data_IF_548967796634
#
_entry.id   IF_548967796634
#
_cell.length_a   1.000
_cell.length_b   1.000
_cell.length_c   1.000
_cell.angle_alpha   90.00
_cell.angle_beta   90.00
_cell.angle_gamma   90.00
#
_symmetry.space_group_name_H-M   'P 1'
#
loop_
_entity.id
_entity.type
_entity.pdbx_description
1 polymer ?
#
# COMPACT_ATOMS: atom_id res chain seq x y z
N UNK A 1 -18.74 -11.36 12.52
CA UNK A 1 -19.20 -10.33 11.11
C UNK A 1 -18.65 -9.37 11.56
N UNK A 2 -18.65 -7.96 10.55
CA UNK A 2 -18.08 -6.70 10.70
C UNK A 2 -19.49 -6.22 10.77
N UNK A 3 -19.41 -4.73 11.34
CA UNK A 3 -20.84 -3.79 11.77
C UNK A 3 -20.91 -3.34 10.28
N UNK A 4 -20.04 -2.97 9.52
CA UNK A 4 -19.60 -2.15 8.29
C UNK A 4 -20.27 -3.08 7.47
N UNK A 5 -21.68 -2.69 6.52
CA UNK A 5 -22.12 -3.59 5.31
C UNK A 5 -22.05 -2.45 4.03
N UNK A 6 -21.85 -2.66 3.26
CA UNK A 6 -22.43 -1.83 2.36
C UNK A 6 -22.10 -2.81 0.69
N UNK A 7 -23.39 -2.38 -0.07
CA UNK A 7 -23.12 -3.81 -1.07
C UNK A 7 -23.94 -2.88 -2.64
N UNK A 8 -22.85 -2.56 -3.22
CA UNK A 8 -23.07 -1.75 -4.59
C UNK A 8 -24.11 -2.42 -5.69
N UNK A 9 -24.82 -1.99 -6.05
CA UNK A 9 -25.28 -2.84 -7.44
C UNK A 9 -25.18 -1.95 -8.58
N UNK A 10 -24.27 -2.14 -9.71
CA UNK A 10 -24.62 -1.57 -10.80
C UNK A 10 -25.30 -1.85 -11.87
N UNK A 11 -26.47 -0.98 -12.51
CA UNK A 11 -27.61 -0.98 -13.12
C UNK A 11 -27.74 0.07 -14.30
N UNK A 12 -28.52 -0.26 -15.13
CA UNK A 12 -28.75 1.05 -15.87
C UNK A 12 -30.27 1.02 -15.76
N UNK A 13 -31.05 0.20 -15.05
CA UNK A 13 -32.35 0.37 -14.43
C UNK A 13 -32.40 0.69 -12.83
N UNK A 14 -33.76 1.38 -13.06
CA UNK A 14 -33.98 1.88 -11.38
C UNK A 14 -34.41 0.12 -10.72
N UNK A 15 -33.72 -0.49 -9.71
CA UNK A 15 -34.43 -1.30 -9.18
C UNK A 15 -35.49 -1.16 -7.67
N UNK A 16 -35.00 -0.25 -7.62
CA UNK A 16 -35.91 0.28 -6.29
C UNK A 16 -37.15 -0.30 -5.89
N UNK A 17 -37.83 -0.73 -7.04
CA UNK A 17 -39.40 -1.61 -6.80
C UNK A 17 -39.04 -2.88 -6.79
N UNK A 18 -38.10 -3.25 -7.47
CA UNK A 18 -37.67 -4.77 -7.59
C UNK A 18 -37.25 -5.25 -6.55
N UNK A 19 -36.67 -4.76 -6.02
CA UNK A 19 -35.49 -4.79 -4.87
C UNK A 19 -35.56 -4.07 -3.62
N UNK A 20 -36.40 -3.73 -3.00
CA UNK A 20 -36.70 -2.38 -2.15
C UNK A 20 -35.67 -2.60 -0.83
N UNK A 21 -34.54 -2.77 -0.73
CA UNK A 21 -33.35 -3.18 -0.05
C UNK A 21 -33.11 -1.54 1.20
N UNK A 22 -32.66 -0.63 0.07
CA UNK A 22 -32.14 0.72 0.69
C UNK A 22 -33.50 1.13 1.64
N UNK A 23 -34.95 1.29 0.91
CA UNK A 23 -36.12 1.45 1.62
C UNK A 23 -36.37 0.54 3.23
N UNK A 24 -35.99 -0.58 3.24
CA UNK A 24 -36.09 -1.33 4.55
C UNK A 24 -34.82 -0.83 5.31
N UNK A 25 -34.17 0.27 4.73
CA UNK A 25 -32.73 0.63 5.98
C UNK A 25 -31.43 -0.26 5.50
N UNK A 26 -31.44 -1.15 4.95
CA UNK A 26 -29.71 -1.90 4.45
C UNK A 26 -29.34 -1.00 3.47
N UNK A 27 -28.01 -1.24 3.79
CA UNK A 27 -26.74 -0.10 3.23
C UNK A 27 -26.46 -0.90 1.78
N UNK A 28 -27.77 -0.77 0.89
CA UNK A 28 -27.41 -1.25 -0.41
C UNK A 28 -27.61 0.26 -1.49
N UNK A 29 -26.74 0.31 -2.44
CA UNK A 29 -26.79 1.37 -3.43
C UNK A 29 -26.99 1.09 -4.97
N UNK A 30 -27.62 1.41 -5.99
CA UNK A 30 -28.24 1.34 -6.88
C UNK A 30 -27.48 2.86 -7.61
N UNK A 31 -26.30 2.34 -8.84
CA UNK A 31 -25.82 2.98 -9.61
C UNK A 31 -25.57 2.55 -10.98
N UNK A 32 -25.46 3.87 -11.61
CA UNK A 32 -25.03 3.44 -13.31
C UNK A 32 -23.39 3.57 -13.58
N UNK A 33 -22.51 3.67 -12.33
CA UNK A 33 -21.37 2.93 -12.08
C UNK A 33 -20.54 2.61 -10.84
N UNK A 34 -20.64 1.12 -10.55
CA UNK A 34 -19.82 1.31 -9.36
C UNK A 34 -18.47 1.39 -9.06
N UNK A 35 -17.46 1.52 -10.37
CA UNK A 35 -16.15 1.85 -10.15
C UNK A 35 -15.65 2.94 -8.74
N UNK A 36 -16.15 4.24 -8.74
CA UNK A 36 -15.73 5.00 -7.45
C UNK A 36 -16.04 4.31 -6.50
N UNK A 37 -16.70 3.53 -6.34
CA UNK A 37 -17.18 2.76 -4.99
C UNK A 37 -15.89 1.56 -4.92
N UNK A 38 -15.29 0.81 -5.66
CA UNK A 38 -14.69 0.37 -5.58
C UNK A 38 -13.09 0.76 -5.83
N UNK A 39 -12.61 1.90 -6.56
CA UNK A 39 -12.09 2.57 -6.19
C UNK A 39 -11.67 3.15 -4.72
N UNK A 40 -12.58 3.43 -4.20
CA UNK A 40 -12.37 4.24 -2.79
C UNK A 40 -12.22 3.07 -1.89
N UNK A 41 -12.96 1.67 -2.30
CA UNK A 41 -12.22 0.48 -1.42
C UNK A 41 -10.58 0.18 -1.43
N UNK A 42 -10.75 0.04 -2.86
CA UNK A 42 -9.30 -0.44 -3.19
C UNK A 42 -7.95 0.33 -2.72
N UNK A 43 -8.20 1.77 -3.20
CA UNK A 43 -7.27 2.58 -2.74
C UNK A 43 -6.99 2.92 -1.35
N UNK A 44 -8.23 3.22 -0.37
CA UNK A 44 -7.98 3.92 1.00
C UNK A 44 -7.99 2.58 1.82
N UNK A 45 -8.59 1.12 1.81
CA UNK A 45 -8.09 0.22 2.31
C UNK A 45 -6.80 -0.75 2.16
N UNK A 46 -7.15 -0.90 0.68
CA UNK A 46 -6.21 -1.92 0.55
C UNK A 46 -4.88 -1.39 0.03
N UNK A 47 -4.89 -0.04 -0.40
CA UNK A 47 -3.90 0.67 -0.55
C UNK A 47 -2.67 0.96 0.47
N UNK A 48 -3.72 1.36 2.15
CA UNK A 48 -2.90 1.75 2.74
C UNK A 48 -2.44 0.34 3.71
N UNK A 49 -3.04 -0.56 3.65
CA UNK A 49 -2.23 -1.98 3.99
C UNK A 49 -0.94 -2.13 3.14
N UNK A 50 -1.03 -1.96 1.55
CA UNK A 50 0.00 -2.74 0.82
C UNK A 50 1.34 -1.31 1.15
N UNK A 51 0.57 -0.19 1.17
CA UNK A 51 1.80 1.06 1.77
C UNK A 51 2.73 0.97 2.95
N UNK A 52 1.86 0.32 3.95
CA UNK A 52 2.56 0.54 5.55
C UNK A 52 2.84 -0.88 5.80
N UNK A 53 2.44 -1.92 5.65
CA UNK A 53 2.82 -3.28 6.23
C UNK A 53 4.11 -3.74 6.26
N UNK A 54 4.66 -3.34 4.95
CA UNK A 54 6.11 -3.92 4.81
C UNK A 54 7.22 -3.42 5.71
N UNK A 55 7.02 -1.80 5.59
CA UNK A 55 7.72 -0.75 6.50
C UNK A 55 7.47 -0.99 8.20
N UNK A 56 6.05 -0.87 8.43
CA UNK A 56 5.84 -1.71 9.52
C UNK A 56 6.38 -2.81 10.00
N UNK A 57 6.24 -3.74 9.25
CA UNK A 57 7.00 -5.31 10.00
C UNK A 57 8.79 -5.14 10.28
N UNK A 58 9.13 -4.27 9.28
CA UNK A 58 10.86 -4.02 9.07
C UNK A 58 10.83 -2.54 10.29
N UNK A 59 9.83 -2.37 11.45
CA UNK A 59 10.01 -1.13 12.47
C UNK A 59 9.65 -2.04 13.50
N UNK A 60 9.43 -3.53 12.47
CA UNK A 60 9.43 -4.56 14.48
C UNK A 60 8.23 -4.88 15.23
N UNK A 61 6.81 -4.59 14.37
CA UNK A 61 5.64 -4.74 14.48
C UNK A 61 5.10 -5.96 13.65
N UNK A 62 4.47 -6.85 14.12
CA UNK A 62 4.03 -7.93 13.83
C UNK A 62 2.22 -8.53 13.22
N UNK A 63 1.56 -7.66 13.54
CA UNK A 63 0.26 -6.89 13.34
C UNK A 63 -0.30 -6.25 12.96
N UNK A 64 -1.31 -5.96 12.19
CA UNK A 64 -2.13 -4.37 11.81
C UNK A 64 -2.13 -3.48 13.60
N UNK A 65 -2.36 -4.10 14.55
CA UNK A 65 -3.11 -3.58 15.47
C UNK A 65 -1.55 -2.76 16.03
N UNK A 66 -0.58 -3.83 16.11
CA UNK A 66 0.60 -2.84 16.85
C UNK A 66 0.69 -1.81 15.55
N UNK A 67 1.22 -1.96 14.47
CA UNK A 67 1.28 -0.73 13.69
C UNK A 67 0.19 0.92 13.63
N UNK A 68 -0.93 0.51 14.16
CA UNK A 68 -2.05 1.33 14.62
C UNK A 68 -1.55 1.79 16.18
N UNK A 69 -1.41 1.02 16.90
CA UNK A 69 -0.66 1.48 18.19
C UNK A 69 0.76 2.37 18.01
N UNK A 70 1.30 2.42 17.32
CA UNK A 70 3.06 2.82 16.84
C UNK A 70 2.26 4.04 16.59
N UNK A 71 2.84 5.22 17.12
CA UNK A 71 2.81 6.51 16.77
C UNK A 71 3.47 6.65 15.43
N UNK A 72 4.46 6.73 15.20
CA UNK A 72 4.80 6.70 13.83
C UNK A 72 4.06 6.63 12.54
N UNK A 73 3.90 4.90 12.85
CA UNK A 73 3.19 4.18 11.97
C UNK A 73 1.95 4.96 11.44
N UNK A 74 1.43 5.03 12.50
CA UNK A 74 -0.54 5.70 12.36
C UNK A 74 -0.21 6.68 11.96
N UNK A 75 0.85 7.58 12.23
CA UNK A 75 1.29 8.99 11.25
C UNK A 75 1.15 8.67 9.88
N UNK A 76 2.10 7.72 9.31
CA UNK A 76 2.35 7.60 8.01
C UNK A 76 1.37 7.28 7.61
N UNK A 77 0.37 6.39 7.97
CA UNK A 77 -0.86 5.82 7.45
C UNK A 77 -1.67 6.64 7.18
N UNK A 78 -1.81 7.72 8.18
CA UNK A 78 -3.04 8.82 8.09
C UNK A 78 -2.37 9.67 7.21
N UNK A 79 -1.46 10.36 7.15
CA UNK A 79 -1.09 11.10 6.28
C UNK A 79 -0.89 10.26 4.59
N UNK A 80 -0.51 9.08 4.64
CA UNK A 80 -1.17 8.60 3.02
C UNK A 80 -2.16 8.34 2.67
N UNK A 81 -3.08 7.84 3.58
CA UNK A 81 -4.45 7.93 3.25
C UNK A 81 -5.43 9.32 2.74
N UNK A 82 -5.05 10.44 3.76
CA UNK A 82 -5.60 11.74 3.93
C UNK A 82 -5.27 12.94 2.98
N UNK A 83 -3.82 12.65 2.62
CA UNK A 83 -3.00 13.54 1.71
C UNK A 83 -2.62 13.13 0.63
N UNK A 84 -2.56 12.11 0.45
CA UNK A 84 -2.41 11.37 -1.01
C UNK A 84 -2.99 10.81 -1.86
N UNK A 85 -3.97 9.75 -0.72
CA UNK A 85 -4.59 8.94 -1.59
C UNK A 85 -6.12 9.62 -1.77
N UNK A 86 -6.65 10.20 -0.72
CA UNK A 86 -7.65 10.93 -0.88
C UNK A 86 -7.77 12.34 -1.77
N UNK A 87 -7.20 12.87 -1.80
CA UNK A 87 -7.58 13.95 -3.43
C UNK A 87 -7.14 13.29 -4.70
N UNK A 88 -7.07 12.25 -4.68
CA UNK A 88 -7.16 11.80 -5.83
C UNK A 88 -8.54 10.74 -6.23
N UNK A 89 -9.44 10.82 -5.58
CA UNK A 89 -10.80 10.08 -5.78
C UNK A 89 -11.62 10.83 -6.08
N UNK A 90 -12.84 10.42 -6.60
CA UNK A 90 -13.59 11.12 -6.87
C UNK A 90 -14.97 11.22 -6.57
N UNK A 91 -14.90 10.42 -5.54
CA UNK A 91 -16.54 10.43 -4.66
C UNK A 91 -16.39 11.92 -3.92
N UNK A 92 -17.92 11.78 -3.37
CA UNK A 92 -17.66 13.54 -2.46
C UNK A 92 -16.72 12.68 -1.76
N UNK A 93 -15.85 14.34 -0.82
CA UNK A 93 -15.08 14.57 0.01
C UNK A 93 -15.42 13.86 1.36
N UNK A 94 -16.50 14.25 1.81
CA UNK A 94 -17.10 13.89 3.16
C UNK A 94 -17.19 12.32 3.38
N UNK A 95 -17.52 11.47 1.80
CA UNK A 95 -17.75 10.16 2.05
C UNK A 95 -16.68 9.02 1.44
N UNK A 96 -15.62 10.16 1.34
CA UNK A 96 -14.38 9.35 1.44
C UNK A 96 -13.32 9.56 3.04
N UNK A 97 -13.91 10.76 3.79
CA UNK A 97 -13.38 10.91 4.85
C UNK A 97 -14.36 9.92 5.94
N UNK A 98 -15.45 9.64 5.86
CA UNK A 98 -16.11 9.00 6.87
C UNK A 98 -15.82 7.29 6.44
N UNK A 99 -15.25 6.80 5.18
CA UNK A 99 -14.65 5.80 4.81
C UNK A 99 -13.69 5.30 5.69
N UNK A 100 -12.31 6.31 5.72
CA UNK A 100 -11.11 6.26 5.72
C UNK A 100 -11.21 5.84 7.32
N UNK A 101 -11.95 6.84 7.84
CA UNK A 101 -12.14 6.58 9.87
C UNK A 101 -12.62 5.22 10.08
N UNK A 102 -13.37 5.15 9.39
CA UNK A 102 -14.21 3.70 9.46
C UNK A 102 -12.68 2.56 9.21
N UNK A 103 -11.97 2.78 8.37
CA UNK A 103 -10.70 1.69 7.84
C UNK A 103 -10.05 2.03 9.10
N UNK A 104 -9.54 2.70 9.85
CA UNK A 104 -8.81 3.08 10.44
C UNK A 104 -9.25 2.23 11.55
N UNK A 105 -10.25 2.58 12.06
CA UNK A 105 -11.28 1.97 13.20
C UNK A 105 -11.21 0.28 12.93
N UNK A 106 -11.14 -0.28 11.74
CA UNK A 106 -11.30 -1.60 11.81
C UNK A 106 -9.87 -1.94 11.47
N UNK A 107 -8.34 -1.31 11.37
CA UNK A 107 -7.11 -1.89 11.49
C UNK A 107 -7.05 -1.91 13.44
N UNK A 108 -7.24 -1.03 14.06
CA UNK A 108 -7.60 -0.57 15.52
C UNK A 108 -8.29 -1.96 15.84
N UNK A 109 -8.55 -3.15 15.49
CA UNK A 109 -9.58 -4.18 16.17
C UNK A 109 -8.77 -4.67 16.97
N UNK A 110 -9.06 -4.95 18.74
CA UNK A 110 -8.25 -5.86 19.37
C UNK A 110 -8.20 -7.09 19.55
N UNK A 111 -9.67 -7.93 18.72
CA UNK A 111 -10.08 -8.75 18.68
C UNK A 111 -9.41 -9.71 16.98
N UNK A 112 -8.80 -9.00 16.16
CA UNK A 112 -8.24 -9.65 14.83
C UNK A 112 -6.84 -9.35 14.72
N UNK A 113 -6.30 -10.36 15.05
CA UNK A 113 -4.71 -10.65 15.37
C UNK A 113 -4.26 -10.67 13.77
N UNK A 114 -4.43 -9.99 12.93
CA UNK A 114 -4.09 -9.55 11.49
C UNK A 114 -2.47 -9.97 11.29
N UNK A 115 -1.79 -10.82 10.58
CA UNK A 115 -0.26 -10.64 10.66
C UNK A 115 -0.03 -9.63 9.35
N UNK A 116 1.16 -8.84 9.99
CA UNK A 116 2.06 -8.28 8.16
C UNK A 116 2.55 -9.00 7.14
N UNK A 117 3.22 -10.02 7.76
CA UNK A 117 3.39 -10.63 6.78
C UNK A 117 2.24 -11.32 5.86
N UNK A 118 1.07 -11.88 6.31
CA UNK A 118 -0.10 -12.35 5.57
C UNK A 118 -0.67 -11.16 4.33
N UNK A 119 -0.22 -10.39 4.65
CA UNK A 119 -0.77 -8.96 4.22
C UNK A 119 0.33 -9.26 2.80
N UNK A 120 1.94 -9.34 3.74
CA UNK A 120 2.69 -8.59 2.43
C UNK A 120 2.83 -9.56 1.25
N UNK A 121 2.04 -11.08 1.18
CA UNK A 121 1.73 -11.82 -0.01
C UNK A 121 1.85 -11.24 -1.19
N UNK A 122 2.41 -11.23 -2.31
CA UNK A 122 2.40 -10.73 -3.86
C UNK A 122 2.26 -9.06 -3.76
N UNK A 123 3.37 -8.84 -2.63
CA UNK A 123 3.50 -7.09 -2.35
C UNK A 123 3.81 -6.15 -3.95
N UNK A 124 4.45 -6.57 -4.96
CA UNK A 124 4.18 -6.24 -6.37
C UNK A 124 3.34 -5.47 -6.73
N UNK A 125 2.46 -7.20 -7.31
CA UNK A 125 1.28 -6.64 -7.94
C UNK A 125 0.02 -6.27 -6.93
N UNK A 126 0.04 -6.25 -6.07
CA UNK A 126 -0.63 -4.97 -4.73
C UNK A 126 -0.38 -4.19 -4.67
N UNK A 127 1.12 -3.61 -5.20
CA UNK A 127 1.48 -2.33 -4.88
C UNK A 127 0.98 -1.30 -6.39
N UNK A 128 1.40 -2.06 -7.23
CA UNK A 128 0.31 -1.70 -8.92
C UNK A 128 -1.09 -1.49 -8.86
N UNK A 129 -1.60 -2.41 -8.41
CA UNK A 129 -2.86 -2.41 -8.49
C UNK A 129 -3.84 -1.56 -7.60
N UNK A 130 -3.06 -1.10 -5.87
CA UNK A 130 -3.48 -0.43 -5.28
C UNK A 130 -3.38 1.44 -4.94
N UNK A 131 -1.74 0.97 -5.20
CA UNK A 131 -0.82 2.32 -4.53
C UNK A 131 -0.79 2.85 -5.90
N UNK A 132 -0.49 2.33 -6.92
CA UNK A 132 0.55 3.11 -7.97
C UNK A 132 -0.69 4.05 -8.48
N UNK A 133 -1.82 3.72 -9.10
CA UNK A 133 -2.85 5.06 -9.22
C UNK A 133 -3.48 5.97 -8.21
N UNK A 134 -2.97 5.96 -7.55
CA UNK A 134 -3.21 7.58 -6.28
C UNK A 134 -1.69 7.99 -6.57
N UNK A 135 -0.58 6.60 -6.94
CA UNK A 135 0.45 7.47 -6.99
C UNK A 135 0.88 8.69 -8.38
N UNK A 136 0.35 7.90 -8.93
CA UNK A 136 0.38 8.43 -10.71
C UNK A 136 -0.69 9.80 -10.17
N UNK A 137 -1.80 9.59 -10.33
CA UNK A 137 -2.89 10.73 -10.06
C UNK A 137 -2.33 12.04 -9.29
N UNK A 138 -2.03 11.47 -8.38
CA UNK A 138 -0.90 13.06 -7.32
C UNK A 138 -0.12 13.15 -7.91
N UNK A 139 0.90 12.77 -8.74
CA UNK A 139 2.08 13.66 -9.45
C UNK A 139 1.25 14.38 -10.52
N UNK A 140 0.16 14.30 -11.35
CA UNK A 140 -0.42 14.57 -12.41
C UNK A 140 -0.88 15.80 -11.61
N UNK A 141 -2.02 15.96 -10.74
CA UNK A 141 -2.76 16.97 -9.98
C UNK A 141 -1.84 17.82 -9.51
N UNK A 142 -0.70 17.51 -8.31
CA UNK A 142 -0.14 18.25 -7.70
C UNK A 142 1.10 18.69 -7.86
N UNK A 143 1.74 18.05 -9.18
CA UNK A 143 2.94 18.49 -9.59
C UNK A 143 4.07 17.77 -8.86
N UNK A 144 3.98 17.52 -7.81
CA UNK A 144 4.87 16.80 -7.37
C UNK A 144 4.98 15.18 -6.81
N UNK A 145 6.24 14.60 -5.97
CA UNK A 145 5.70 13.54 -5.87
C UNK A 145 5.05 13.19 -4.20
N UNK A 146 3.96 12.31 -4.16
CA UNK A 146 3.81 11.94 -2.90
C UNK A 146 4.79 11.35 -2.06
N UNK A 147 5.19 11.90 -0.95
CA UNK A 147 6.45 11.78 0.01
C UNK A 147 5.92 10.10 0.45
N UNK A 148 4.53 9.38 1.06
CA UNK A 148 4.76 8.59 1.51
C UNK A 148 4.56 7.24 0.80
N UNK A 149 3.66 7.57 -0.21
CA UNK A 149 3.53 6.47 -1.38
C UNK A 149 5.02 6.28 -1.98
N UNK A 150 5.60 6.92 -2.20
CA UNK A 150 6.89 7.00 -2.77
C UNK A 150 8.30 6.55 -1.66
N UNK A 151 7.90 6.21 -0.51
CA UNK A 151 8.92 5.98 0.47
C UNK A 151 8.39 4.33 0.63
N UNK A 152 7.05 4.15 0.52
CA UNK A 152 6.64 2.98 0.21
C UNK A 152 6.84 1.86 -0.75
N UNK A 153 7.33 2.03 -1.83
CA UNK A 153 8.28 1.55 -2.84
C UNK A 153 10.03 1.23 -2.30
N UNK A 154 10.52 2.09 -1.58
CA UNK A 154 11.91 1.52 -1.07
C UNK A 154 11.53 1.19 0.05
N UNK A 155 10.25 1.33 0.91
CA UNK A 155 10.11 0.34 2.25
C UNK A 155 9.85 -1.46 1.32
N UNK A 156 9.42 -1.56 -0.10
CA UNK A 156 8.66 -2.88 -0.34
C UNK A 156 10.32 -3.21 -0.96
N UNK A 157 11.26 -2.50 -1.44
CA UNK A 157 12.46 -2.72 -2.16
C UNK A 157 13.23 -3.42 -0.70
N UNK A 158 13.20 -2.52 0.32
CA UNK A 158 14.09 -3.20 1.92
C UNK A 158 13.14 -4.30 2.15
N UNK A 159 12.20 -4.69 2.31
CA UNK A 159 11.21 -5.76 2.73
C UNK A 159 11.60 -7.05 1.79
N UNK A 160 12.19 -6.67 0.52
CA UNK A 160 12.71 -7.76 -0.78
C UNK A 160 14.11 -7.69 -0.85
N UNK A 161 14.67 -7.54 0.15
CA UNK A 161 16.18 -7.94 0.73
C UNK A 161 16.26 -9.17 0.79
N UNK A 162 17.21 -9.88 -0.01
CA UNK A 162 17.47 -11.39 -0.15
C UNK A 162 18.17 -11.76 -1.06
N UNK A 163 19.20 -13.13 -0.76
CA UNK A 163 19.99 -13.74 -1.74
C UNK A 163 19.52 -15.26 -1.60
N UNK A 164 19.20 -16.00 -0.62
CA UNK A 164 18.84 -16.80 -0.66
C UNK A 164 17.07 -17.20 -1.05
N UNK A 165 16.92 -18.34 -1.93
CA UNK A 165 15.62 -18.59 -2.08
C UNK A 165 15.15 -20.41 -1.70
N UNK A 166 14.54 -20.30 -0.71
CA UNK A 166 14.59 -21.77 -0.15
C UNK A 166 12.97 -21.57 0.22
N UNK A 167 12.47 -23.03 -0.46
CA UNK A 167 11.48 -23.28 -0.59
C UNK A 167 10.27 -22.42 -1.27
N UNK A 168 10.43 -22.01 -2.46
CA UNK A 168 10.08 -21.15 -2.79
C UNK A 168 9.77 -20.00 -2.70
N UNK A 169 10.16 -19.21 -1.21
CA UNK A 169 10.32 -17.99 -0.64
C UNK A 169 11.69 -17.60 -0.43
N UNK A 170 11.67 -16.01 -0.93
CA UNK A 170 12.63 -15.51 -0.75
C UNK A 170 13.06 -15.14 0.35
N UNK A 171 14.61 -15.19 1.02
CA UNK A 171 14.86 -14.90 2.68
C UNK A 171 15.56 -13.88 2.56
N UNK A 172 14.31 -13.47 4.09
CA UNK A 172 14.52 -11.91 4.18
C UNK A 172 15.43 -11.79 5.65
N UNK A 173 15.68 -10.65 6.01
CA UNK A 173 15.86 -10.86 7.65
C UNK A 173 15.61 -9.54 8.15
N UNK A 174 14.84 -9.76 9.54
CA UNK A 174 14.76 -8.63 10.42
C UNK A 174 15.56 -8.52 11.47
N UNK A 175 16.51 -7.85 12.27
CA UNK A 175 17.01 -8.26 13.52
C UNK A 175 17.82 -9.49 13.82
N UNK A 176 18.14 -10.05 12.47
CA UNK A 176 18.69 -11.29 12.35
C UNK A 176 18.29 -12.95 12.35
N UNK A 177 16.29 -12.59 12.38
CA UNK A 177 15.52 -13.40 12.01
C UNK A 177 15.17 -13.93 10.62
N UNK A 178 15.33 -14.85 10.61
CA UNK A 178 14.76 -15.28 8.83
C UNK A 178 13.09 -14.77 8.72
N UNK A 179 12.72 -14.06 7.61
CA UNK A 179 11.58 -14.31 7.43
C UNK A 179 10.92 -14.82 6.08
N UNK A 180 10.32 -15.47 5.55
CA UNK A 180 9.88 -15.68 4.26
C UNK A 180 9.17 -14.75 3.41
N UNK A 181 9.44 -14.13 2.51
CA UNK A 181 9.30 -13.46 1.61
C UNK A 181 8.16 -14.48 0.34
N UNK A 182 7.12 -14.31 -0.08
CA UNK A 182 6.24 -14.61 -0.72
C UNK A 182 5.52 -14.49 -2.13
N UNK A 183 6.16 -14.05 -2.92
CA UNK A 183 5.38 -14.03 -4.42
C UNK A 183 5.53 -14.67 -5.57
N UNK A 184 5.32 -14.39 -7.14
CA UNK A 184 5.75 -14.91 -8.03
C UNK A 184 7.38 -15.24 -8.24
N UNK A 185 7.59 -16.11 -8.69
CA UNK A 185 9.11 -17.17 -8.57
C UNK A 185 9.90 -16.01 -9.93
N UNK A 186 9.74 -15.73 -10.28
CA UNK A 186 10.09 -14.73 -11.72
C UNK A 186 10.17 -13.26 -10.75
N UNK A 187 9.45 -12.51 -9.81
CA UNK A 187 9.75 -11.74 -8.89
C UNK A 187 10.63 -11.84 -7.43
N UNK A 188 10.76 -13.20 -7.10
CA UNK A 188 11.61 -13.35 -5.69
C UNK A 188 13.14 -13.52 -6.78
N UNK A 189 12.99 -14.56 -7.83
CA UNK A 189 14.45 -14.26 -8.42
C UNK A 189 15.18 -12.92 -8.81
N UNK A 190 14.42 -12.18 -9.55
CA UNK A 190 14.48 -10.96 -9.45
C UNK A 190 15.43 -9.85 -8.64
N UNK A 191 14.35 -10.19 -7.00
CA UNK A 191 15.10 -9.69 -5.80
C UNK A 191 16.40 -10.07 -5.34
N UNK A 192 16.70 -11.61 -5.64
CA UNK A 192 17.56 -12.26 -5.04
C UNK A 192 18.49 -12.02 -5.90
N UNK A 193 18.63 -11.15 -7.07
CA UNK A 193 19.70 -11.16 -7.95
C UNK A 193 20.13 -9.78 -8.29
N UNK A 194 19.20 -8.94 -7.26
CA UNK A 194 18.92 -7.60 -7.33
C UNK A 194 19.53 -6.55 -6.11
N UNK A 195 18.90 -6.94 -5.50
CA UNK A 195 19.12 -7.14 -3.93
C UNK A 195 20.30 -6.11 -3.10
N UNK A 196 21.49 -6.78 -3.69
CA UNK A 196 22.51 -6.67 -3.22
C UNK A 196 23.49 -5.40 -3.97
N UNK A 197 23.08 -4.81 -5.09
CA UNK A 197 23.50 -3.91 -5.88
C UNK A 197 23.65 -2.77 -4.93
N UNK A 198 24.31 -1.61 -5.49
CA UNK A 198 24.09 -0.17 -5.12
C UNK A 198 22.94 0.06 -5.05
N UNK A 199 22.42 1.33 -4.19
CA UNK A 199 21.02 1.62 -3.76
C UNK A 199 20.23 2.55 -5.32
N UNK A 200 21.35 3.29 -5.90
CA UNK A 200 21.45 3.88 -7.21
C UNK A 200 20.74 2.64 -8.25
N UNK A 201 21.41 1.73 -8.98
CA UNK A 201 21.64 0.86 -9.59
C UNK A 201 19.97 -0.06 -8.96
N UNK A 202 20.34 -0.53 -7.58
CA UNK A 202 18.95 -1.18 -7.08
C UNK A 202 17.84 -0.43 -7.72
N UNK A 203 17.76 0.68 -7.42
CA UNK A 203 16.43 1.62 -7.58
C UNK A 203 16.03 1.51 -9.11
N UNK A 204 16.80 2.32 -9.76
CA UNK A 204 17.03 1.55 -11.03
C UNK A 204 16.33 0.40 -11.98
N UNK A 205 16.91 -0.83 -11.61
CA UNK A 205 16.07 -2.03 -11.63
C UNK A 205 15.39 -2.40 -11.34
N UNK A 206 14.59 -1.82 -10.21
CA UNK A 206 13.35 -1.73 -9.47
C UNK A 206 12.38 -0.98 -10.83
N UNK A 207 12.30 0.11 -10.64
CA UNK A 207 11.86 1.42 -11.52
C UNK A 207 11.42 0.97 -12.81
N UNK A 208 12.68 0.62 -13.60
CA UNK A 208 12.61 0.44 -14.94
C UNK A 208 11.96 -0.56 -14.88
N UNK A 209 11.41 -1.87 -14.18
CA UNK A 209 10.96 -2.99 -14.83
C UNK A 209 9.09 -3.06 -15.13
N UNK A 210 9.49 -2.67 -16.45
CA UNK A 210 7.58 -2.81 -16.95
C UNK A 210 6.80 -3.50 -16.48
N UNK A 211 7.75 -5.02 -16.56
CA UNK A 211 6.68 -6.05 -15.86
C UNK A 211 6.19 -6.37 -14.17
N UNK A 212 6.60 -5.58 -13.88
CA UNK A 212 5.93 -4.83 -12.35
C UNK A 212 5.04 -4.10 -12.41
N UNK A 213 5.28 -3.23 -13.17
CA UNK A 213 4.22 -1.86 -13.01
C UNK A 213 3.51 -1.74 -13.98
N UNK A 214 3.82 -1.85 -15.42
CA UNK A 214 3.90 -2.00 -16.64
C UNK A 214 4.29 -0.28 -17.27
N UNK A 215 4.79 0.05 -16.90
CA UNK A 215 5.48 1.41 -17.34
C UNK A 215 6.59 1.01 -16.69
N UNK A 216 7.98 2.27 -17.40
CA UNK A 216 9.17 2.51 -16.34
C UNK A 216 8.86 3.48 -15.62
N UNK A 217 9.01 3.35 -14.01
CA UNK A 217 8.36 4.52 -13.33
C UNK A 217 10.16 5.51 -13.24
N UNK A 218 10.89 4.80 -13.46
CA UNK A 218 12.70 5.58 -13.43
C UNK A 218 12.22 6.89 -14.61
N UNK A 219 11.49 6.90 -15.44
CA UNK A 219 10.91 7.86 -16.06
C UNK A 219 10.19 9.29 -15.67
N UNK A 220 9.77 9.24 -14.48
CA UNK A 220 9.00 10.17 -13.30
C UNK A 220 9.78 10.74 -12.73
N UNK A 221 10.01 12.36 -13.31
CA UNK A 221 10.58 13.00 -12.61
C UNK A 221 10.96 12.97 -10.98
N UNK A 222 11.94 12.70 -10.80
CA UNK A 222 12.76 12.74 -9.35
C UNK A 222 12.12 11.64 -8.52
N UNK A 223 11.51 10.76 -8.86
CA UNK A 223 10.97 9.43 -8.84
C UNK A 223 12.40 8.11 -8.48
N UNK A 224 13.42 8.22 -9.36
CA UNK A 224 14.55 7.21 -8.85
C UNK A 224 15.63 7.95 -8.00
N UNK A 225 15.21 9.13 -8.20
CA UNK A 225 16.45 9.65 -6.88
C UNK A 225 15.59 9.90 -5.83
N UNK A 226 14.50 9.76 -5.60
CA UNK A 226 14.04 10.00 -4.04
C UNK A 226 13.81 8.48 -3.58
N UNK A 227 13.58 7.65 -4.66
CA UNK A 227 13.44 6.33 -3.89
C UNK A 227 15.07 5.44 -3.74
N UNK A 228 16.02 5.91 -4.67
CA UNK A 228 17.67 5.82 -4.38
C UNK A 228 17.83 6.42 -2.72
N UNK A 229 17.33 7.54 -2.87
CA UNK A 229 17.73 8.23 -1.36
C UNK A 229 17.01 7.96 0.17
N UNK A 230 15.93 7.49 -0.38
CA UNK A 230 15.29 6.79 0.83
C UNK A 230 15.58 5.27 1.01
N UNK A 231 15.63 4.13 0.26
CA UNK A 231 16.71 2.77 0.25
C UNK A 231 18.36 3.07 0.77
N UNK A 232 18.88 4.01 0.28
CA UNK A 232 19.69 4.43 1.15
C UNK A 232 19.83 4.87 2.55
N UNK A 233 19.07 5.31 3.17
CA UNK A 233 18.84 6.43 4.10
C UNK A 233 18.32 4.72 5.41
N UNK A 234 17.43 3.36 4.42
CA UNK A 234 16.52 2.62 5.32
C UNK A 234 18.15 1.58 5.42
N UNK A 235 19.27 1.73 4.75
CA UNK A 235 20.35 0.71 4.65
C UNK A 235 21.65 1.44 5.43
N UNK A 236 21.41 2.84 5.99
CA UNK A 236 22.56 3.07 6.46
C UNK A 236 21.91 3.32 8.19
N UNK A 237 20.87 3.79 8.38
CA UNK A 237 19.90 4.18 9.48
C UNK A 237 18.71 3.35 9.91
N UNK A 238 18.40 1.95 9.12
CA UNK A 238 17.00 1.21 9.49
C UNK A 238 16.01 2.00 9.30
N UNK A 239 14.73 0.88 8.94
CA UNK A 239 13.60 1.23 8.47
C UNK A 239 13.06 2.40 9.35
N UNK A 240 12.89 2.24 10.90
CA UNK A 240 12.39 3.60 11.53
C UNK A 240 13.42 4.74 11.50
N UNK A 241 13.84 4.72 11.66
CA UNK A 241 14.82 6.22 11.66
C UNK A 241 14.46 6.62 10.10
N UNK A 242 14.64 6.00 9.11
CA UNK A 242 14.19 6.71 7.78
C UNK A 242 13.12 7.47 7.58
N UNK A 243 11.83 6.55 8.12
CA UNK A 243 10.65 7.11 8.05
C UNK A 243 10.64 7.79 9.04
N UNK A 244 11.38 8.27 10.09
CA UNK A 244 11.21 9.39 11.30
C UNK A 244 11.87 10.80 10.10
N UNK A 245 12.36 10.57 9.45
CA UNK A 245 13.27 11.62 8.57
C UNK A 245 11.97 11.98 7.65
N UNK A 246 11.08 11.28 6.99
CA UNK A 246 10.30 12.05 6.32
C UNK A 246 9.19 12.92 6.74
N UNK A 247 9.21 12.96 8.18
CA UNK A 247 8.15 13.87 8.99
C UNK A 247 9.47 14.88 9.40
N UNK A 248 10.13 15.12 9.18
CA UNK A 248 11.29 16.41 10.11
C UNK A 248 11.13 17.25 9.21
#
# INVERSE_FOLDING_TARGET
GEPFALWVIESDKDLSEEFPLPAAGLPVIFTDNQKPYKQRKVRILNGAHTSFVLASYLCGNDIVLESMQDEMILKFIKATIFDEVIPTLTLPKQDLLDFAEAVLTRFNNPYVKHALLSISLNSVSKWRARCMPSFLEYIEKEGKLPTHLTFSIAALMAFYTGSEIRDKALIGHRDGVEYQILDDAAVLEFFAANSGKEAAEYAHAVLSNEAFWGQDLSKLAGVEEAVTSYISEIRALGMRKAMEKIFA
#
